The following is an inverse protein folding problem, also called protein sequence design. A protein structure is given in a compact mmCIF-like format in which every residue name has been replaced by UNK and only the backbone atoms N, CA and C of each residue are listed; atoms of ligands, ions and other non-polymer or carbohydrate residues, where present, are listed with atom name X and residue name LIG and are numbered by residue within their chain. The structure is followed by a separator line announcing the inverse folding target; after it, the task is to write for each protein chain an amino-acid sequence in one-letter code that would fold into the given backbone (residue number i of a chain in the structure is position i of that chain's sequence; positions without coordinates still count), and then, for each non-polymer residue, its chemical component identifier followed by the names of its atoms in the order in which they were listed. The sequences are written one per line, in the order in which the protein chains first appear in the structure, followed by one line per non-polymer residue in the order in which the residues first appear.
data_IF_253077167562
#
_entry.id   IF_253077167562
#
_cell.length_a   1.000
_cell.length_b   1.000
_cell.length_c   1.000
_cell.angle_alpha   90.00
_cell.angle_beta   90.00
_cell.angle_gamma   90.00
#
_symmetry.space_group_name_H-M   'P 1'
#
loop_
_entity.id
_entity.type
_entity.pdbx_description
1 polymer ?
#
# COMPACT_ATOMS: atom_id res chain seq x y z
N UNK A 1 17.28 -47.18 -19.44
CA UNK A 1 16.96 -46.47 -17.81
C UNK A 1 17.65 -44.54 -18.36
N UNK A 2 16.49 -43.83 -18.11
CA UNK A 2 16.14 -42.24 -18.12
C UNK A 2 16.53 -41.83 -16.74
N UNK A 3 17.42 -40.93 -17.24
CA UNK A 3 18.00 -40.10 -16.22
C UNK A 3 17.05 -38.59 -15.94
N UNK A 4 16.31 -38.48 -14.84
CA UNK A 4 15.35 -37.77 -14.37
C UNK A 4 15.61 -36.17 -15.12
N UNK A 5 15.12 -35.84 -15.75
CA UNK A 5 15.11 -34.44 -16.19
C UNK A 5 14.89 -33.36 -15.59
N UNK A 6 14.93 -33.32 -14.40
CA UNK A 6 14.84 -31.91 -13.48
C UNK A 6 15.55 -32.40 -12.30
N UNK A 7 16.69 -31.33 -12.04
CA UNK A 7 17.41 -31.14 -11.29
C UNK A 7 16.54 -30.86 -9.60
N UNK A 8 16.86 -32.02 -8.55
CA UNK A 8 16.08 -31.68 -7.51
C UNK A 8 16.97 -30.30 -6.77
N UNK A 9 15.79 -29.32 -6.65
CA UNK A 9 16.47 -27.81 -6.26
C UNK A 9 15.96 -28.57 -4.50
N UNK A 10 17.10 -28.17 -3.79
CA UNK A 10 17.50 -28.20 -2.39
C UNK A 10 16.30 -27.86 -1.94
N UNK A 11 15.17 -28.59 -1.26
CA UNK A 11 14.53 -28.03 -0.30
C UNK A 11 14.81 -26.74 0.32
N UNK A 12 14.37 -25.54 0.29
CA UNK A 12 14.95 -24.51 1.42
C UNK A 12 15.09 -24.80 2.76
N UNK A 13 16.53 -24.02 3.65
CA UNK A 13 16.59 -24.82 4.49
C UNK A 13 15.40 -23.92 5.74
N UNK A 14 14.71 -25.23 6.34
CA UNK A 14 13.36 -24.79 7.62
C UNK A 14 14.38 -23.26 8.00
N UNK A 15 12.90 -22.18 8.00
CA UNK A 15 13.64 -21.10 9.02
C UNK A 15 14.56 -21.74 10.08
N UNK A 16 15.34 -20.42 10.39
CA UNK A 16 16.27 -21.25 11.44
C UNK A 16 15.11 -21.10 12.48
N UNK A 17 14.86 -21.85 13.56
CA UNK A 17 13.72 -22.22 14.88
C UNK A 17 14.68 -20.90 15.96
N UNK A 18 13.78 -19.62 16.07
CA UNK A 18 14.68 -18.69 17.35
C UNK A 18 13.97 -17.55 16.78
N UNK A 19 14.30 -16.84 15.58
CA UNK A 19 14.09 -15.42 15.23
C UNK A 19 12.70 -14.97 16.39
N UNK A 20 13.27 -14.33 17.34
CA UNK A 20 12.63 -13.86 18.07
C UNK A 20 11.49 -12.43 18.04
N UNK A 21 9.68 -12.57 18.55
CA UNK A 21 9.26 -11.52 17.61
C UNK A 21 9.15 -10.53 18.95
N UNK A 22 9.23 -9.17 18.16
CA UNK A 22 8.26 -7.89 19.35
C UNK A 22 7.12 -7.72 18.82
N UNK A 23 6.80 -6.89 20.00
CA UNK A 23 5.61 -5.95 20.26
C UNK A 23 6.59 -4.64 19.86
N UNK A 24 5.95 -3.80 18.61
CA UNK A 24 6.74 -2.51 18.58
C UNK A 24 5.96 -1.41 18.25
N UNK A 25 6.43 -0.39 18.56
CA UNK A 25 5.66 0.69 18.56
C UNK A 25 6.42 2.24 17.90
N UNK A 26 5.87 3.41 17.62
CA UNK A 26 4.94 3.72 17.03
C UNK A 26 4.99 3.06 16.02
N UNK A 27 3.36 2.85 15.43
CA UNK A 27 3.04 1.80 13.75
C UNK A 27 3.42 2.21 12.77
N UNK A 28 4.07 3.80 12.34
CA UNK A 28 3.83 3.99 11.57
C UNK A 28 5.42 3.83 11.27
N UNK A 29 6.56 3.63 12.12
CA UNK A 29 7.95 3.45 11.57
C UNK A 29 8.25 2.05 11.86
N UNK A 30 7.17 1.05 12.34
CA UNK A 30 7.37 -0.40 12.21
C UNK A 30 7.62 -1.31 11.16
N UNK A 31 7.30 -0.54 9.80
CA UNK A 31 7.56 -1.32 8.39
C UNK A 31 6.36 -2.65 8.45
N UNK A 32 6.67 -3.06 7.43
CA UNK A 32 5.78 -4.37 6.92
C UNK A 32 6.28 -5.97 7.25
N UNK A 33 7.39 -6.02 8.15
CA UNK A 33 8.35 -7.50 8.40
C UNK A 33 8.43 -8.25 7.00
N UNK A 34 8.03 -7.28 5.95
CA UNK A 34 8.50 -8.02 4.66
C UNK A 34 7.18 -9.26 4.20
N UNK A 35 6.15 -9.06 5.31
CA UNK A 35 4.49 -9.97 4.91
C UNK A 35 3.84 -9.27 4.22
N UNK A 36 4.03 -8.35 3.71
CA UNK A 36 2.66 -7.24 3.20
C UNK A 36 1.56 -7.78 2.52
N UNK A 37 2.82 -8.51 1.51
CA UNK A 37 1.64 -9.37 0.37
C UNK A 37 0.83 -10.48 1.20
N UNK A 38 1.30 -11.28 2.33
CA UNK A 38 0.53 -12.47 2.87
C UNK A 38 -0.54 -11.55 3.67
N UNK A 39 -0.39 -10.73 3.97
CA UNK A 39 -1.10 -9.58 5.14
C UNK A 39 -1.99 -9.54 4.82
N UNK A 40 -1.84 -8.66 3.39
CA UNK A 40 -3.13 -8.03 2.30
C UNK A 40 -4.31 -9.11 2.00
N UNK A 41 -3.44 -10.07 1.14
CA UNK A 41 -4.03 -11.12 0.82
C UNK A 41 -5.19 -11.85 1.68
N UNK A 42 -4.16 -12.23 2.80
CA UNK A 42 -5.02 -12.72 4.09
C UNK A 42 -6.31 -11.80 4.39
N UNK A 43 -6.01 -10.76 4.10
CA UNK A 43 -7.23 -9.50 4.76
C UNK A 43 -8.63 -9.95 3.92
N UNK A 44 -8.07 -9.68 2.44
CA UNK A 44 -8.99 -9.41 1.34
C UNK A 44 -9.64 -10.56 1.14
N UNK A 45 -8.66 -12.47 1.51
CA UNK A 45 -9.58 -13.22 1.56
C UNK A 45 -10.60 -13.12 2.54
N UNK A 46 -10.36 -12.78 3.91
CA UNK A 46 -11.47 -12.83 5.66
C UNK A 46 -12.35 -11.60 4.63
N UNK A 47 -12.34 -10.69 3.93
CA UNK A 47 -13.62 -9.95 3.55
C UNK A 47 -14.34 -10.58 2.45
N UNK A 48 -13.82 -11.92 2.03
CA UNK A 48 -14.96 -12.51 1.11
C UNK A 48 -13.89 -12.04 -0.73
N UNK A 49 -13.25 -11.19 -0.88
CA UNK A 49 -12.83 -11.28 -2.06
C UNK A 49 -12.52 -12.44 -3.02
N UNK A 50 -12.62 -12.38 -4.33
CA UNK A 50 -11.96 -13.39 -4.79
C UNK A 50 -10.95 -12.92 -5.56
N UNK A 51 -9.95 -13.79 -5.72
CA UNK A 51 -8.33 -13.54 -6.13
C UNK A 51 -9.07 -14.25 -7.51
N UNK A 52 -8.01 -13.77 -8.50
CA UNK A 52 -7.49 -14.03 -9.93
C UNK A 52 -5.96 -14.06 -10.57
N UNK A 53 -5.26 -14.53 -10.50
CA UNK A 53 -3.72 -14.44 -11.24
C UNK A 53 -4.36 -13.98 -12.97
N UNK A 54 -3.56 -13.14 -13.26
CA UNK A 54 -3.90 -12.45 -14.45
C UNK A 54 -2.45 -12.75 -15.26
N UNK A 55 -2.16 -13.58 -16.22
CA UNK A 55 -1.46 -13.32 -16.83
C UNK A 55 -1.13 -12.95 -18.04
N UNK A 56 0.07 -12.33 -18.56
CA UNK A 56 0.21 -11.72 -19.82
C UNK A 56 1.59 -11.71 -20.47
N UNK A 57 0.65 -12.73 -21.64
CA UNK A 57 1.87 -13.15 -22.38
C UNK A 57 2.13 -12.65 -23.68
N UNK A 58 3.48 -12.31 -23.99
CA UNK A 58 3.28 -11.52 -25.67
C UNK A 58 3.68 -13.50 -26.37
N UNK A 59 2.97 -12.97 -26.89
CA UNK A 59 2.47 -13.74 -28.41
C UNK A 59 3.37 -13.58 -29.70
N UNK A 60 4.39 -13.63 -30.31
CA UNK A 60 4.57 -13.17 -31.68
C UNK A 60 3.71 -13.93 -33.11
N UNK A 61 3.22 -13.41 -33.89
CA UNK A 61 2.25 -13.76 -34.25
C UNK A 61 2.50 -15.26 -35.39
N UNK A 62 3.95 -15.23 -35.38
CA UNK A 62 4.53 -16.65 -36.17
C UNK A 62 4.99 -18.09 -34.90
N UNK A 63 4.72 -17.40 -33.82
CA UNK A 63 5.50 -18.86 -32.77
C UNK A 63 4.30 -19.78 -32.58
N UNK A 64 4.72 -20.89 -32.23
CA UNK A 64 4.19 -21.69 -31.43
C UNK A 64 3.34 -21.61 -30.17
N UNK A 65 2.33 -22.00 -29.90
CA UNK A 65 1.49 -21.78 -28.45
C UNK A 65 2.81 -22.40 -27.47
N UNK A 66 3.36 -23.42 -27.62
CA UNK A 66 4.25 -23.77 -26.32
C UNK A 66 5.40 -22.86 -26.48
N UNK A 67 5.33 -21.87 -26.67
CA UNK A 67 6.78 -20.77 -26.83
C UNK A 67 6.46 -19.81 -26.12
N UNK A 68 4.91 -19.20 -25.94
CA UNK A 68 4.23 -18.10 -25.09
C UNK A 68 5.76 -17.90 -23.84
N UNK A 69 6.22 -16.97 -23.99
CA UNK A 69 7.05 -16.25 -23.21
C UNK A 69 5.81 -15.42 -22.05
N UNK A 70 5.55 -15.97 -20.72
CA UNK A 70 5.55 -15.59 -20.09
C UNK A 70 5.84 -14.12 -19.26
N UNK A 71 5.56 -13.06 -19.64
CA UNK A 71 5.84 -11.58 -19.66
C UNK A 71 5.58 -11.06 -18.39
N UNK A 72 4.75 -11.63 -17.49
CA UNK A 72 4.48 -11.37 -16.26
C UNK A 72 2.88 -11.71 -16.15
N UNK A 73 2.46 -11.96 -14.58
CA UNK A 73 1.63 -12.47 -13.83
C UNK A 73 1.40 -11.02 -12.74
N UNK A 74 0.00 -11.08 -12.08
CA UNK A 74 -0.40 -9.92 -11.21
C UNK A 74 -1.48 -11.20 -10.56
N UNK A 75 -1.63 -11.08 -9.24
CA UNK A 75 -2.69 -11.03 -8.75
C UNK A 75 -4.03 -10.11 -8.32
N UNK A 76 -4.95 -10.01 -9.06
CA UNK A 76 -6.18 -9.08 -8.69
C UNK A 76 -6.93 -10.05 -7.59
N UNK A 77 -7.59 -9.07 -6.36
CA UNK A 77 -8.28 -9.39 -6.05
C UNK A 77 -9.82 -8.35 -6.28
N UNK A 78 -10.84 -8.90 -6.35
CA UNK A 78 -12.36 -8.51 -6.88
C UNK A 78 -13.02 -8.52 -5.35
N UNK A 79 -13.69 -7.22 -5.23
CA UNK A 79 -14.72 -7.11 -3.83
C UNK A 79 -16.37 -8.32 -4.13
N UNK A 80 -17.02 -8.51 -3.39
CA UNK A 80 -18.07 -9.29 -4.01
C UNK A 80 -19.34 -8.99 -4.65
N UNK A 81 -19.11 -7.20 -4.47
CA UNK A 81 -19.68 -6.41 -5.20
C UNK A 81 -19.41 -6.02 -6.40
N UNK A 82 -17.98 -6.59 -7.20
CA UNK A 82 -17.28 -6.13 -8.28
C UNK A 82 -17.15 -4.43 -8.38
N UNK A 83 -17.38 -4.03 -7.57
CA UNK A 83 -17.20 -2.73 -7.82
C UNK A 83 -15.68 -1.87 -7.04
N UNK A 84 -14.86 -2.80 -6.35
CA UNK A 84 -13.91 -2.44 -5.61
C UNK A 84 -12.47 -3.52 -6.52
N UNK A 85 -11.65 -3.30 -6.57
CA UNK A 85 -10.23 -4.10 -6.76
C UNK A 85 -8.87 -3.98 -5.81
N UNK A 86 -8.13 -4.75 -5.69
CA UNK A 86 -6.71 -4.20 -5.01
C UNK A 86 -5.81 -5.70 -6.19
N UNK A 87 -4.77 -4.94 -6.94
CA UNK A 87 -3.92 -5.25 -7.37
C UNK A 87 -2.47 -5.23 -6.68
N UNK A 88 -1.59 -6.19 -6.75
CA UNK A 88 -0.23 -6.58 -6.65
C UNK A 88 0.24 -5.81 -8.27
N UNK A 89 0.95 -5.04 -8.10
CA UNK A 89 1.94 -4.25 -8.69
C UNK A 89 3.36 -4.45 -8.89
N UNK A 90 3.38 -5.79 -9.42
CA UNK A 90 4.20 -6.27 -10.34
C UNK A 90 4.70 -6.29 -11.47
N UNK A 91 5.59 -4.80 -11.30
CA UNK A 91 6.34 -4.21 -12.65
C UNK A 91 7.85 -4.27 -13.03
N UNK A 92 8.06 -4.53 -14.72
CA UNK A 92 9.40 -4.92 -15.33
C UNK A 92 9.47 -3.00 -15.33
N UNK A 93 8.52 -2.14 -15.26
CA UNK A 93 8.67 -0.86 -15.08
C UNK A 93 8.35 -0.63 -13.88
N UNK A 94 8.12 -0.60 -12.53
CA UNK A 94 7.75 -0.10 -11.36
C UNK A 94 7.26 1.41 -11.55
N UNK A 95 5.76 1.36 -11.24
CA UNK A 95 5.63 2.79 -11.03
C UNK A 95 5.86 3.21 -10.07
N UNK A 96 6.64 4.64 -9.64
CA UNK A 96 7.05 4.95 -8.69
C UNK A 96 6.28 6.01 -7.88
N UNK A 97 6.07 6.03 -6.68
CA UNK A 97 5.92 7.14 -5.09
C UNK A 97 7.29 7.85 -4.88
N UNK A 98 7.77 8.27 -5.61
CA UNK A 98 9.24 9.25 -5.26
C UNK A 98 10.00 8.07 -5.96
N UNK A 99 10.78 7.45 -4.82
CA UNK A 99 11.97 6.75 -5.30
C UNK A 99 11.19 5.06 -5.17
N UNK A 100 10.21 4.98 -4.19
CA UNK A 100 9.86 3.81 -3.98
C UNK A 100 8.60 3.25 -5.01
N UNK A 101 9.18 1.74 -5.22
CA UNK A 101 8.10 1.05 -6.60
C UNK A 101 6.57 0.98 -5.76
N UNK A 102 5.53 1.04 -6.20
CA UNK A 102 4.16 0.92 -6.03
C UNK A 102 3.81 -0.75 -5.86
N UNK A 103 3.78 -1.46 -3.79
CA UNK A 103 3.40 -2.61 -4.22
C UNK A 103 1.99 -3.08 -4.66
N UNK A 104 0.75 -1.97 -4.08
CA UNK A 104 -0.12 -2.63 -4.18
C UNK A 104 -0.64 -1.42 -4.74
N UNK A 105 -2.44 -1.26 -5.51
CA UNK A 105 -2.87 -0.51 -6.34
C UNK A 105 -4.69 -1.08 -5.72
N UNK A 106 -5.05 0.12 -5.25
CA UNK A 106 -6.36 -0.21 -4.75
C UNK A 106 -7.63 0.39 -5.58
N UNK A 107 -8.42 0.38 -6.26
CA UNK A 107 -9.30 1.05 -6.90
C UNK A 107 -10.61 0.52 -6.85
N UNK A 108 -11.61 2.10 -7.02
CA UNK A 108 -13.17 1.65 -6.77
C UNK A 108 -13.84 2.48 -7.85
N UNK A 109 -15.16 2.06 -8.64
CA UNK A 109 -15.69 2.15 -9.89
C UNK A 109 -16.82 2.73 -9.10
N UNK A 110 -17.92 3.72 -9.64
CA UNK A 110 -19.28 3.77 -9.40
C UNK A 110 -19.92 2.86 -9.15
N UNK A 111 -19.95 2.26 -10.55
CA UNK A 111 -20.73 1.11 -10.90
C UNK A 111 -20.51 0.05 -12.23
N UNK A 112 -20.64 -1.04 -11.76
CA UNK A 112 -20.38 -2.27 -12.51
C UNK A 112 -20.10 -1.97 -14.68
N UNK A 113 -20.75 -1.10 -14.96
CA UNK A 113 -20.91 -0.93 -16.34
C UNK A 113 -20.02 0.44 -16.45
N UNK A 114 -19.06 1.10 -15.49
CA UNK A 114 -17.85 1.95 -15.83
C UNK A 114 -16.77 1.16 -15.99
N UNK A 115 -15.94 1.71 -17.02
CA UNK A 115 -15.26 0.70 -17.47
C UNK A 115 -13.31 0.96 -16.93
N UNK A 116 -13.67 2.46 -16.58
CA UNK A 116 -12.78 3.13 -15.69
C UNK A 116 -13.07 2.91 -13.93
N UNK A 117 -12.10 3.17 -13.12
CA UNK A 117 -11.39 3.30 -11.44
C UNK A 117 -12.06 4.98 -11.58
N UNK A 118 -13.20 4.93 -10.82
CA UNK A 118 -13.28 6.70 -10.04
C UNK A 118 -12.28 6.68 -9.34
N UNK A 119 -11.54 5.94 -8.34
CA UNK A 119 -10.27 6.63 -7.45
C UNK A 119 -9.44 5.34 -7.78
N UNK A 120 -8.47 5.57 -7.41
CA UNK A 120 -7.23 4.44 -7.18
C UNK A 120 -6.50 4.82 -5.50
N UNK A 121 -5.63 4.31 -4.97
CA UNK A 121 -5.00 4.30 -3.89
C UNK A 121 -3.63 3.33 -4.45
N UNK A 122 -2.27 4.25 -3.99
CA UNK A 122 -1.15 3.58 -4.20
C UNK A 122 -0.86 3.47 -2.66
N UNK A 123 0.36 2.23 -2.40
CA UNK A 123 1.06 1.48 -1.74
C UNK A 123 2.47 1.51 -1.84
N UNK A 124 3.58 1.79 -1.52
CA UNK A 124 4.59 1.39 -0.97
C UNK A 124 5.04 -0.45 -0.60
N UNK A 125 6.09 -0.70 -0.46
CA UNK A 125 6.37 -2.02 -0.23
C UNK A 125 6.82 -1.20 1.19
N UNK A 126 6.59 -2.07 2.34
CA UNK A 126 7.45 -0.88 3.90
C UNK A 126 6.19 -0.61 4.28
N UNK A 127 5.25 -0.30 4.01
CA UNK A 127 3.67 0.23 4.58
C UNK A 127 3.29 -0.78 5.75
N UNK A 128 2.94 -0.52 7.14
CA UNK A 128 2.50 -1.70 7.76
C UNK A 128 1.23 -2.15 7.45
N UNK A 129 1.22 -3.30 7.38
CA UNK A 129 0.21 -4.41 6.96
C UNK A 129 -0.95 -4.06 7.34
N UNK A 130 -0.92 -3.92 8.57
CA UNK A 130 -2.30 -3.69 9.75
C UNK A 130 -2.81 -2.02 8.93
N UNK A 131 -1.92 -1.47 8.86
CA UNK A 131 -2.36 0.03 7.96
C UNK A 131 -3.23 -0.31 6.91
N UNK A 132 -2.94 -1.22 5.82
CA UNK A 132 -3.64 -1.25 4.74
C UNK A 132 -4.68 -2.34 4.60
N UNK A 133 -4.50 -3.21 5.82
CA UNK A 133 -5.54 -4.32 6.00
C UNK A 133 -7.19 -3.32 6.74
N UNK A 134 -6.73 -2.24 7.77
CA UNK A 134 -8.25 -1.45 8.35
C UNK A 134 -8.24 -0.73 7.14
N UNK A 135 -8.00 -0.14 6.04
CA UNK A 135 -8.44 0.69 5.02
C UNK A 135 -9.74 -0.28 3.92
N UNK A 136 -8.60 -1.63 3.73
CA UNK A 136 -9.22 -2.29 3.10
C UNK A 136 -10.32 -2.44 3.66
N UNK A 137 -10.38 -2.97 5.17
CA UNK A 137 -11.51 -3.92 5.83
C UNK A 137 -12.81 -2.17 6.16
N UNK A 138 -12.49 -0.84 5.68
CA UNK A 138 -13.33 0.40 5.84
C UNK A 138 -13.89 0.12 4.50
N UNK A 139 -13.30 0.02 3.34
CA UNK A 139 -13.37 -0.28 1.98
C UNK A 139 -14.46 -1.14 1.61
N UNK A 140 -14.34 -2.64 2.64
CA UNK A 140 -15.61 -3.54 2.02
C UNK A 140 -16.84 -3.58 3.21
N UNK A 141 -16.62 -2.61 3.93
CA UNK A 141 -17.99 -2.47 5.02
C UNK A 141 -18.60 -0.55 4.03
N UNK A 142 -18.58 -0.47 3.32
CA UNK A 142 -19.07 0.25 2.02
C UNK A 142 -20.43 0.22 1.66
N UNK A 143 -21.27 0.16 1.46
CA UNK A 143 -22.28 0.27 0.48
C UNK A 143 -22.24 0.43 -1.01
N UNK A 144 -21.27 2.21 -0.80
CA UNK A 144 -20.86 2.84 -2.08
C UNK A 144 -19.70 2.79 -2.12
N UNK A 145 -19.02 2.59 -2.26
CA UNK A 145 -17.06 2.43 -2.66
C UNK A 145 -16.87 4.18 -2.95
N UNK A 146 -17.15 4.59 -3.85
CA UNK A 146 -16.91 6.19 -4.40
C UNK A 146 -17.95 7.68 -3.84
N UNK A 147 -18.61 7.43 -2.83
CA UNK A 147 -19.46 8.03 -2.33
C UNK A 147 -19.12 9.11 -1.26
N UNK A 148 -19.33 10.44 -1.90
CA UNK A 148 -18.09 11.13 -0.77
C UNK A 148 -18.94 11.35 0.54
N UNK A 149 -18.16 11.09 1.53
CA UNK A 149 -18.39 11.46 2.82
C UNK A 149 -17.65 12.63 3.44
N UNK A 150 -18.10 13.50 4.08
CA UNK A 150 -17.43 14.59 5.00
C UNK A 150 -15.77 15.38 4.23
N UNK A 151 -15.58 16.03 4.64
CA UNK A 151 -14.40 16.69 4.15
C UNK A 151 -13.19 16.44 4.72
N UNK A 152 -12.08 17.38 4.39
CA UNK A 152 -10.37 16.99 4.22
C UNK A 152 -10.37 16.95 6.62
N UNK A 153 -11.20 17.76 6.43
CA UNK A 153 -10.80 17.71 8.47
C UNK A 153 -11.11 16.62 8.96
N UNK A 154 -11.98 15.36 8.71
CA UNK A 154 -11.85 14.16 9.36
C UNK A 154 -10.77 13.18 9.05
N UNK A 155 -9.53 13.60 7.88
CA UNK A 155 -8.51 12.95 8.19
C UNK A 155 -7.78 13.57 9.21
N UNK A 156 -7.55 14.63 9.25
CA UNK A 156 -6.68 16.08 10.10
C UNK A 156 -7.12 15.35 11.42
N UNK A 157 -8.37 15.33 11.83
CA UNK A 157 -9.17 15.11 13.06
C UNK A 157 -8.68 13.45 13.54
N UNK A 158 -8.76 12.76 12.36
CA UNK A 158 -8.23 11.42 13.27
C UNK A 158 -6.61 11.28 13.22
N UNK A 159 -6.12 11.79 13.02
CA UNK A 159 -4.31 11.84 13.52
C UNK A 159 -4.52 13.05 14.31
N UNK A 160 -5.11 13.92 15.01
CA UNK A 160 -5.06 15.26 15.81
C UNK A 160 -5.35 14.24 17.54
N UNK A 161 -6.52 13.50 16.66
CA UNK A 161 -7.06 13.00 18.29
C UNK A 161 -6.05 11.72 18.74
N UNK A 162 -5.17 11.31 17.66
CA UNK A 162 -3.99 10.62 18.29
C UNK A 162 -2.75 11.27 18.49
N UNK A 163 -2.64 12.67 18.79
CA UNK A 163 -1.24 13.13 19.35
C UNK A 163 -0.33 13.60 17.57
N UNK A 164 -1.01 13.83 16.88
CA UNK A 164 -0.60 14.30 15.68
C UNK A 164 -0.62 15.66 15.76
N UNK A 165 0.42 16.52 15.19
CA UNK A 165 0.41 17.99 15.21
C UNK A 165 -0.18 18.41 13.47
N UNK A 166 -1.42 19.43 13.39
CA UNK A 166 -1.24 20.32 11.87
C UNK A 166 -0.12 20.52 11.80
N UNK A 167 0.11 20.82 10.39
CA UNK A 167 1.49 21.52 9.75
C UNK A 167 1.22 22.71 9.70
N UNK A 168 2.24 23.12 10.53
CA UNK A 168 2.32 25.23 10.78
C UNK A 168 2.12 25.56 10.01
N UNK A 169 2.58 25.26 8.42
CA UNK A 169 1.98 26.43 7.32
C UNK A 169 0.88 25.90 6.74
N UNK A 170 0.63 24.58 6.89
CA UNK A 170 -0.83 23.94 6.07
C UNK A 170 -1.96 23.23 6.96
N UNK A 171 -1.88 24.29 7.76
CA UNK A 171 -2.76 23.59 9.56
C UNK A 171 -3.99 23.14 8.83
N UNK A 172 -4.90 23.39 7.43
CA UNK A 172 -5.98 22.56 6.88
C UNK A 172 -6.16 21.40 5.88
N UNK A 173 -4.64 21.48 5.66
CA UNK A 173 -4.42 20.38 4.61
C UNK A 173 -3.11 19.03 4.84
N UNK A 174 -2.91 19.48 5.62
CA UNK A 174 -1.47 18.73 6.58
C UNK A 174 -1.44 18.58 8.39
N UNK A 175 -0.74 17.44 8.21
CA UNK A 175 -0.41 16.59 10.00
C UNK A 175 0.94 15.99 9.70
N UNK A 176 1.43 15.90 10.53
CA UNK A 176 2.85 15.54 11.14
C UNK A 176 2.52 15.09 12.48
N UNK A 177 3.93 13.32 12.20
CA UNK A 177 3.72 12.69 13.85
C UNK A 177 5.16 13.67 14.40
N UNK A 178 4.84 13.25 16.00
CA UNK A 178 5.31 13.90 17.05
C UNK A 178 6.61 13.81 16.95
N UNK A 179 7.64 13.04 15.76
CA UNK A 179 8.47 13.23 16.01
C UNK A 179 9.52 13.29 14.44
N UNK A 180 7.91 14.10 14.15
CA UNK A 180 8.77 14.75 12.89
C UNK A 180 9.15 13.63 11.79
N UNK A 181 8.74 12.57 11.28
CA UNK A 181 9.48 11.51 10.54
C UNK A 181 8.61 11.20 9.72
N UNK A 182 6.88 11.29 9.85
CA UNK A 182 5.45 11.15 9.15
C UNK A 182 4.99 12.65 9.04
N UNK A 183 4.30 12.38 7.43
CA UNK A 183 3.62 13.26 7.15
C UNK A 183 1.97 12.61 6.55
N UNK A 184 1.25 13.27 6.44
CA UNK A 184 0.45 13.26 5.76
C UNK A 184 -0.43 14.37 5.43
N UNK A 185 -0.62 14.55 4.00
CA UNK A 185 -1.00 16.16 3.04
C UNK A 185 -2.10 15.78 2.16
N UNK A 186 -2.91 16.62 2.01
CA UNK A 186 -3.27 16.68 0.63
C UNK A 186 -3.10 17.85 -0.45
N UNK A 187 -3.28 17.52 -1.34
CA UNK A 187 -3.54 18.52 -2.46
C UNK A 187 -2.48 19.18 -2.80
N UNK A 188 -1.29 19.03 -1.87
CA UNK A 188 0.09 19.64 -2.86
C UNK A 188 0.94 18.74 -2.82
N UNK A 189 1.64 18.42 -4.45
CA UNK A 189 2.35 17.53 -4.77
C UNK A 189 3.71 17.40 -3.46
N UNK A 190 3.59 16.46 -2.72
CA UNK A 190 5.08 16.31 -2.52
C UNK A 190 5.97 15.71 -2.82
N UNK A 191 7.41 15.71 -2.49
CA UNK A 191 8.33 15.34 -3.39
C UNK A 191 8.08 13.89 -3.72
N UNK A 192 7.73 13.19 -3.27
CA UNK A 192 7.10 11.95 -3.86
C UNK A 192 6.60 11.79 -5.34
N UNK A 193 6.26 12.76 -6.17
CA UNK A 193 5.73 12.30 -7.26
C UNK A 193 7.44 13.66 -7.73
N UNK A 194 8.37 13.03 -8.53
CA UNK A 194 9.63 13.80 -9.28
C UNK A 194 8.25 14.49 -10.30
N UNK A 195 8.56 15.44 -10.29
CA UNK A 195 8.89 16.67 -11.91
C UNK A 195 9.24 16.15 -12.67
N UNK A 196 8.74 15.51 -14.14
CA UNK A 196 9.60 15.29 -15.09
C UNK A 196 9.36 13.68 -15.05
N UNK A 197 8.51 12.55 -14.61
CA UNK A 197 8.37 10.90 -14.68
C UNK A 197 6.94 11.04 -15.35
N UNK A 198 7.06 10.95 -17.10
CA UNK A 198 5.63 11.01 -17.47
C UNK A 198 4.62 9.86 -17.24
N UNK A 199 5.43 9.07 -16.88
CA UNK A 199 5.14 7.68 -16.15
C UNK A 199 4.49 7.88 -15.24
N UNK A 200 4.68 8.42 -14.11
CA UNK A 200 4.22 8.70 -12.60
C UNK A 200 2.98 9.51 -13.56
N UNK A 201 3.35 10.35 -13.50
CA UNK A 201 2.03 11.24 -14.10
C UNK A 201 0.93 10.69 -14.75
N UNK A 202 1.23 9.63 -15.89
CA UNK A 202 0.22 8.75 -16.92
C UNK A 202 -1.09 8.15 -15.92
N UNK A 203 0.37 7.25 -14.98
CA UNK A 203 -0.45 6.48 -14.30
C UNK A 203 -1.75 7.45 -13.27
N UNK A 204 -1.07 8.02 -12.81
CA UNK A 204 -2.01 9.25 -11.53
C UNK A 204 -2.90 10.27 -11.85
N UNK A 205 -2.26 10.60 -13.11
CA UNK A 205 -3.63 11.67 -13.88
C UNK A 205 -4.22 10.42 -14.95
N UNK A 206 -3.86 9.70 -15.43
CA UNK A 206 -4.71 8.73 -16.57
C UNK A 206 -6.13 8.00 -16.35
N UNK A 207 -5.84 7.32 -14.70
CA UNK A 207 -6.96 6.65 -14.47
C UNK A 207 -7.38 7.29 -13.12
N UNK A 208 -7.34 8.20 -12.55
CA UNK A 208 -7.85 8.72 -10.98
C UNK A 208 -8.06 10.33 -11.14
N UNK A 209 -7.76 11.11 -12.05
CA UNK A 209 -7.77 12.66 -11.79
C UNK A 209 -6.45 13.11 -10.72
N UNK A 210 -6.88 14.63 -10.45
CA UNK A 210 -5.72 15.04 -9.82
C UNK A 210 -5.06 13.95 -8.37
N UNK A 211 -4.42 14.87 -8.02
CA UNK A 211 -3.78 14.11 -6.55
C UNK A 211 -4.70 14.35 -5.48
N UNK A 212 -4.45 13.65 -4.46
CA UNK A 212 -5.48 13.63 -3.58
C UNK A 212 -4.46 13.56 -2.23
N UNK A 213 -5.07 12.60 -1.11
CA UNK A 213 -3.88 13.08 0.20
C UNK A 213 -2.85 11.98 -0.26
N UNK A 214 -1.80 12.11 0.63
CA UNK A 214 -0.58 11.73 0.47
C UNK A 214 0.02 11.45 2.08
N UNK A 215 0.98 9.88 1.97
CA UNK A 215 1.65 10.03 3.28
C UNK A 215 2.48 9.29 2.99
N UNK A 216 4.05 9.53 3.73
CA UNK A 216 5.06 8.99 3.68
C UNK A 216 5.43 9.51 5.12
N UNK A 217 6.38 8.70 5.41
CA UNK A 217 7.40 8.11 6.39
C UNK A 217 9.34 8.27 5.83
N UNK A 218 9.55 9.66 6.37
CA UNK A 218 11.37 10.28 5.88
C UNK A 218 11.91 10.01 7.71
N UNK A 219 12.34 8.91 7.74
CA UNK A 219 13.33 8.54 9.45
C UNK A 219 13.81 9.35 9.72
N UNK A 220 14.99 10.59 8.72
CA UNK A 220 15.23 11.61 9.54
C UNK A 220 15.41 12.28 7.83
N UNK A 221 15.91 13.94 8.34
CA UNK A 221 15.70 14.52 7.00
C UNK A 221 16.74 14.05 5.83
N UNK A 222 16.17 14.20 4.96
CA UNK A 222 17.16 14.05 3.55
C UNK A 222 17.44 11.94 3.54
N UNK A 223 16.61 11.45 4.04
CA UNK A 223 16.92 9.39 4.39
C UNK A 223 16.31 9.72 3.08
N UNK A 224 15.87 8.11 2.69
CA UNK A 224 15.05 7.56 2.21
C UNK A 224 13.91 7.29 2.70
N UNK A 225 12.66 7.54 2.13
CA UNK A 225 11.73 7.06 2.30
C UNK A 225 11.38 5.86 2.88
N UNK A 226 11.04 5.70 3.62
CA UNK A 226 10.58 4.09 3.95
C UNK A 226 9.47 3.48 3.64
N UNK A 227 8.53 4.00 3.86
CA UNK A 227 7.34 4.03 2.77
C UNK A 227 6.21 4.99 2.30
N UNK A 228 5.41 5.14 1.39
CA UNK A 228 4.85 5.95 0.74
C UNK A 228 3.35 5.55 0.62
N UNK A 229 2.34 5.93 0.39
CA UNK A 229 0.68 6.01 0.06
C UNK A 229 0.64 7.20 -0.63
N UNK A 230 -0.24 7.14 -1.66
CA UNK A 230 -0.93 8.03 -2.44
C UNK A 230 -2.58 7.57 -2.82
N UNK A 231 -3.35 8.49 -3.00
CA UNK A 231 -4.90 8.69 -3.05
C UNK A 231 -4.64 9.51 -4.04
N UNK A 232 -5.87 9.04 -5.13
CA UNK A 232 -6.17 10.22 -6.21
C UNK A 232 -7.38 11.04 -5.02
N UNK A 233 -7.66 12.11 -6.05
CA UNK A 233 -8.28 13.01 -5.80
C UNK A 233 -10.09 12.12 -5.27
N UNK A 234 -10.49 11.83 -5.84
CA UNK A 234 -11.78 10.94 -5.70
C UNK A 234 -11.73 9.93 -4.48
N UNK A 235 -10.61 9.74 -3.81
CA UNK A 235 -10.98 8.89 -2.78
C UNK A 235 -11.42 9.33 -1.87
N UNK A 236 -12.76 8.68 -0.79
CA UNK A 236 -13.71 9.42 0.23
C UNK A 236 -12.83 9.61 1.61
N UNK A 237 -13.05 10.68 1.69
CA UNK A 237 -11.86 11.07 3.02
C UNK A 237 -12.28 10.28 4.47
N UNK A 238 -13.39 9.70 4.79
CA UNK A 238 -13.37 8.44 5.63
C UNK A 238 -12.59 7.26 5.51
N UNK A 239 -12.46 7.02 3.99
CA UNK A 239 -11.39 5.94 4.00
C UNK A 239 -9.98 6.19 4.00
N UNK A 240 -9.74 7.44 3.88
CA UNK A 240 -8.56 8.34 3.57
C UNK A 240 -8.34 8.74 5.71
N UNK A 241 -9.56 8.80 5.97
CA UNK A 241 -9.58 9.00 7.42
C UNK A 241 -8.97 7.32 8.38
N UNK A 242 -9.86 6.36 7.92
CA UNK A 242 -9.74 5.48 8.26
C UNK A 242 -7.86 4.72 8.37
N UNK A 243 -7.65 4.92 7.40
CA UNK A 243 -6.14 4.74 6.85
C UNK A 243 -5.16 5.67 7.77
N UNK A 244 -5.67 7.01 8.39
CA UNK A 244 -4.78 7.67 8.93
C UNK A 244 -5.00 7.45 10.36
N UNK A 245 -6.47 7.32 10.73
CA UNK A 245 -6.82 6.58 12.37
C UNK A 245 -5.63 5.23 12.77
N UNK A 246 -5.77 4.63 11.84
CA UNK A 246 -5.10 3.18 12.13
C UNK A 246 -3.22 3.14 11.77
N UNK A 247 -2.63 3.71 11.06
CA UNK A 247 -1.46 4.57 10.84
C UNK A 247 -1.15 4.95 12.05
N UNK A 248 -1.59 6.58 13.05
CA UNK A 248 -1.87 6.96 14.02
C UNK A 248 -1.74 6.07 15.40
N UNK A 249 -2.23 5.12 15.33
CA UNK A 249 -2.77 3.98 16.58
C UNK A 249 -1.52 3.46 17.20
N UNK A 250 -1.78 3.65 18.48
CA UNK A 250 -0.53 3.68 19.36
C UNK A 250 -0.73 2.12 20.13
N UNK A 251 -1.61 1.29 19.03
CA UNK A 251 -1.16 -0.10 19.37
C UNK A 251 -0.24 -0.83 19.04
N UNK A 252 0.68 -1.30 19.96
CA UNK A 252 1.68 -1.87 19.10
C UNK A 252 1.36 -3.31 18.03
N UNK A 253 2.33 -3.48 17.01
CA UNK A 253 2.49 -4.38 15.88
C UNK A 253 3.51 -5.11 16.23
N UNK A 254 3.11 -6.74 15.94
CA UNK A 254 3.57 -7.18 15.89
C UNK A 254 4.85 -7.96 14.80
N UNK A 255 6.61 -7.40 15.14
CA UNK A 255 7.42 -8.22 14.27
C UNK A 255 8.82 -8.92 14.28
N UNK A 256 8.59 -9.82 13.59
CA UNK A 256 10.40 -10.26 13.37
C UNK A 256 11.25 -9.40 12.84
N UNK A 257 10.93 -8.64 12.16
CA UNK A 257 12.47 -7.96 11.17
C UNK A 257 11.94 -6.87 11.53
N UNK A 258 12.88 -5.25 11.77
CA UNK A 258 12.80 -3.78 11.80
C UNK A 258 13.14 -3.24 11.00
N UNK A 259 12.46 -2.72 10.52
CA UNK A 259 13.40 -1.13 9.60
C UNK A 259 14.54 -0.89 9.88
N UNK A 260 16.10 -0.87 9.15
CA UNK A 260 17.20 -0.69 9.78
C UNK A 260 17.41 0.41 10.44
N UNK A 261 16.63 1.70 9.65
CA UNK A 261 16.25 3.38 9.46
C UNK A 261 15.84 4.00 10.63
N UNK A 262 14.65 2.93 11.26
CA UNK A 262 13.74 3.12 12.54
C UNK A 262 13.85 2.65 13.49
N UNK A 263 15.37 1.52 13.69
CA UNK A 263 14.87 0.63 14.92
C UNK A 263 15.24 0.82 16.32
N UNK A 264 16.06 2.39 16.09
CA UNK A 264 16.42 2.90 17.20
C UNK A 264 15.21 3.78 17.87
N UNK A 265 14.14 4.08 16.91
CA UNK A 265 13.23 5.06 17.16
C UNK A 265 11.70 4.08 17.56
N UNK A 266 11.87 2.92 17.12
CA UNK A 266 10.79 1.52 18.19
C UNK A 266 10.85 1.78 19.68
N UNK A 267 9.91 1.73 20.06
CA UNK A 267 9.69 1.15 21.53
C UNK A 267 9.41 -0.37 21.42
N UNK A 268 9.98 -1.08 21.71
CA UNK A 268 9.76 -3.10 21.40
C UNK A 268 9.76 -3.20 23.03
N UNK A 269 8.93 -4.50 23.35
CA UNK A 269 8.56 -5.38 24.19
C UNK A 269 8.40 -6.77 23.44
N UNK A 270 9.38 -7.60 24.04
CA UNK A 270 9.12 -8.62 23.97
C UNK A 270 7.60 -9.60 23.25
N UNK A 271 7.74 -10.65 22.56
CA UNK A 271 6.86 -11.22 22.34
C UNK A 271 6.63 -12.70 22.63
N UNK A 272 5.86 -13.00 23.98
CA UNK A 272 6.28 -14.13 24.83
C UNK A 272 5.58 -15.69 23.83
#
# INVERSE_FOLDING_TARGET
MEAPLYPEFPLEPSAPSGVQAFWVGPRYLAGDDGQLYETVADTLTRLGWTNLTVVRGRQEPDEAPEHRQILRSTVLHISPDTLCWAQRVLADEPFLLGELPVAWQVSAREDTSSPLAAWSAYFTPGIPGEVLGDFLAALSNREQPTAASAGPELVLDALTARGWLRDVDHPRSGAVDPMFTTCVSLGEMPPLIQDGDPRALTVAAGEAGPTGWQAWVEPALGAPYLWAASFSSGVPHDLVAAFAASLASSAPVLRRVLPESTKDRLLRAPAD
#
